data_IF_831801190329
#
_entry.id   IF_831801190329
#
_cell.length_a   1.000
_cell.length_b   1.000
_cell.length_c   1.000
_cell.angle_alpha   90.00
_cell.angle_beta   90.00
_cell.angle_gamma   90.00
#
_symmetry.space_group_name_H-M   'P 1'
#
loop_
_entity.id
_entity.type
_entity.pdbx_description
1 polymer ?
#
# COMPACT_ATOMS: atom_id res chain seq x y z
N UNK A 1 12.54 -23.18 -3.42
CA UNK A 1 11.60 -23.44 -4.25
C UNK A 1 11.12 -21.76 -4.19
N UNK A 2 11.36 -21.49 -5.01
CA UNK A 2 11.02 -19.76 -5.25
C UNK A 2 9.94 -19.48 -5.28
N UNK A 3 8.47 -19.15 -4.37
CA UNK A 3 7.29 -18.66 -4.17
C UNK A 3 7.52 -17.62 -5.37
N UNK A 4 6.51 -17.77 -6.46
CA UNK A 4 6.48 -16.95 -7.34
C UNK A 4 6.57 -15.31 -7.17
N UNK A 5 6.75 -14.18 -7.27
CA UNK A 5 6.54 -13.09 -6.84
C UNK A 5 5.24 -12.24 -6.84
N UNK A 6 4.35 -13.14 -7.40
CA UNK A 6 2.86 -12.64 -7.29
C UNK A 6 2.44 -13.35 -5.89
N UNK A 7 2.47 -14.40 -5.29
CA UNK A 7 2.29 -15.49 -3.84
C UNK A 7 3.10 -14.67 -2.89
N UNK A 8 3.83 -13.81 -3.30
CA UNK A 8 4.54 -13.22 -2.08
C UNK A 8 4.13 -11.70 -1.56
N UNK A 9 3.66 -11.38 -2.80
CA UNK A 9 2.52 -10.19 -2.46
C UNK A 9 1.37 -10.08 -2.28
N UNK A 10 1.07 -11.38 -2.43
CA UNK A 10 -0.58 -11.30 -1.93
C UNK A 10 -0.76 -11.73 -0.52
N UNK A 11 0.92 -12.34 -0.06
CA UNK A 11 0.44 -12.90 1.35
C UNK A 11 1.12 -11.32 2.63
N UNK A 12 1.98 -10.63 2.01
CA UNK A 12 2.04 -9.27 1.94
C UNK A 12 1.08 -8.43 2.59
N UNK A 13 0.26 -8.40 1.46
CA UNK A 13 -1.35 -7.90 1.13
C UNK A 13 -2.00 -8.38 2.20
N UNK A 14 -2.31 -9.66 2.53
CA UNK A 14 -2.79 -10.28 3.46
C UNK A 14 -2.34 -10.09 5.03
N UNK A 15 -1.11 -10.39 5.37
CA UNK A 15 -0.87 -9.35 6.41
C UNK A 15 -0.85 -8.02 6.74
N UNK A 16 -1.22 -7.45 6.06
CA UNK A 16 -1.32 -5.56 6.16
C UNK A 16 -2.59 -5.82 6.42
N UNK A 17 -3.33 -6.08 5.66
CA UNK A 17 -4.72 -5.86 5.72
C UNK A 17 -5.55 -6.47 7.70
N UNK A 18 -5.01 -7.68 7.54
CA UNK A 18 -5.54 -7.83 8.81
C UNK A 18 -4.54 -7.86 9.99
N UNK A 19 -3.88 -6.81 9.69
CA UNK A 19 -2.74 -6.04 11.01
C UNK A 19 -2.02 -7.27 11.69
N UNK A 20 -1.61 -8.31 10.75
CA UNK A 20 -0.72 -9.74 11.21
C UNK A 20 0.58 -9.26 10.81
N UNK A 21 0.64 -8.29 9.99
CA UNK A 21 2.39 -8.06 9.95
C UNK A 21 3.14 -7.45 10.52
N UNK A 22 4.58 -8.02 10.84
CA UNK A 22 5.66 -7.43 12.01
C UNK A 22 6.09 -6.51 11.46
N UNK A 23 5.59 -5.15 12.29
CA UNK A 23 6.40 -4.08 12.44
C UNK A 23 7.53 -4.01 13.41
N UNK A 24 8.00 -3.20 13.58
CA UNK A 24 9.56 -2.90 14.29
C UNK A 24 8.56 -2.58 15.69
N UNK A 25 7.50 -1.81 16.07
CA UNK A 25 6.70 -1.48 17.45
C UNK A 25 6.09 -2.57 17.93
N UNK A 26 5.93 -3.65 16.83
CA UNK A 26 5.41 -5.10 17.18
C UNK A 26 6.17 -5.40 18.09
N UNK A 27 6.99 -5.77 17.31
CA UNK A 27 8.32 -6.64 17.35
C UNK A 27 8.97 -6.29 18.62
N UNK A 28 9.50 -4.42 18.81
CA UNK A 28 10.38 -4.38 20.00
C UNK A 28 8.89 -4.55 21.47
N UNK A 29 7.78 -4.30 21.29
CA UNK A 29 6.90 -4.91 21.97
C UNK A 29 6.94 -5.75 22.08
N UNK A 30 7.08 -7.07 21.80
CA UNK A 30 7.40 -8.22 22.12
C UNK A 30 8.40 -8.28 22.67
N UNK A 31 9.19 -8.13 22.92
CA UNK A 31 10.89 -8.57 23.28
C UNK A 31 11.74 -9.17 22.34
N UNK A 32 11.30 -8.94 20.72
CA UNK A 32 11.70 -10.02 19.87
C UNK A 32 13.55 -8.79 19.42
N UNK A 33 13.37 -7.71 19.08
CA UNK A 33 14.29 -6.80 19.35
C UNK A 33 14.28 -5.74 19.87
N UNK A 34 15.41 -4.89 20.26
CA UNK A 34 15.33 -3.99 21.23
C UNK A 34 15.17 -2.29 20.59
N UNK A 35 14.87 -2.54 19.25
CA UNK A 35 14.88 -1.17 18.44
C UNK A 35 13.45 -1.28 17.54
N UNK A 36 12.59 0.31 17.91
CA UNK A 36 11.47 -0.22 17.43
C UNK A 36 11.57 0.71 16.01
N UNK A 37 12.47 1.46 16.02
CA UNK A 37 12.36 2.10 14.96
C UNK A 37 12.06 1.09 13.48
N UNK A 38 11.78 2.63 12.29
CA UNK A 38 11.28 2.65 11.19
C UNK A 38 12.74 2.00 10.48
N UNK A 39 12.49 0.60 9.55
CA UNK A 39 13.62 -0.39 9.06
C UNK A 39 14.07 0.94 7.72
N UNK A 40 13.08 1.88 6.84
CA UNK A 40 13.30 2.38 6.22
C UNK A 40 14.37 3.86 6.27
N UNK A 41 13.35 4.48 7.46
CA UNK A 41 13.82 5.69 7.34
C UNK A 41 15.11 5.62 8.67
N UNK A 42 14.80 4.60 9.58
CA UNK A 42 15.72 4.79 10.86
C UNK A 42 15.60 5.60 11.88
N UNK A 43 14.32 6.41 11.53
CA UNK A 43 14.31 7.94 12.63
C UNK A 43 13.33 7.79 13.62
N UNK A 44 11.71 7.11 13.57
CA UNK A 44 10.59 7.14 14.11
C UNK A 44 10.22 5.92 13.95
N UNK A 45 9.30 5.90 15.42
CA UNK A 45 9.39 4.26 16.21
C UNK A 45 8.11 3.67 14.16
N UNK A 46 8.64 2.43 14.19
CA UNK A 46 7.82 2.05 12.86
C UNK A 46 6.83 1.13 13.17
N UNK A 47 5.49 1.90 13.12
CA UNK A 47 4.17 1.74 13.40
C UNK A 47 3.97 1.27 11.88
N UNK A 48 2.80 0.66 11.75
CA UNK A 48 1.92 0.14 10.44
C UNK A 48 1.81 1.17 9.16
N UNK A 49 1.29 2.12 9.98
CA UNK A 49 0.67 3.24 9.38
C UNK A 49 1.75 4.76 9.21
N UNK A 50 3.16 4.54 9.75
CA UNK A 50 4.20 5.21 9.55
C UNK A 50 4.65 4.53 8.64
N UNK A 51 4.89 2.76 8.60
CA UNK A 51 5.88 2.09 7.34
C UNK A 51 4.90 2.10 5.61
N UNK A 52 3.62 2.27 5.56
CA UNK A 52 3.28 2.31 4.59
C UNK A 52 2.99 3.42 4.06
N UNK A 53 2.83 4.66 4.88
CA UNK A 53 1.99 6.14 4.50
C UNK A 53 2.96 7.27 4.95
N UNK A 54 3.38 7.00 5.97
CA UNK A 54 4.02 8.49 6.89
C UNK A 54 5.51 8.41 6.59
N UNK A 55 5.97 7.60 6.50
CA UNK A 55 7.49 7.43 6.80
C UNK A 55 8.08 8.32 4.73
N UNK A 56 9.38 9.37 5.59
CA UNK A 56 9.55 9.73 4.48
C UNK A 56 10.01 9.45 3.22
N UNK A 57 10.55 8.40 3.42
CA UNK A 57 10.86 7.07 1.89
C UNK A 57 9.72 6.93 1.34
N UNK A 58 9.07 6.48 1.88
CA UNK A 58 7.34 6.01 1.40
C UNK A 58 6.51 7.44 0.83
N UNK A 59 6.58 8.69 1.19
CA UNK A 59 6.11 9.61 1.19
C UNK A 59 6.18 9.91 -0.58
N UNK A 60 7.65 9.99 -0.46
CA UNK A 60 8.75 10.51 -2.24
C UNK A 60 7.75 9.59 -3.00
N UNK A 61 7.65 8.04 -2.55
CA UNK A 61 7.37 7.38 -3.38
C UNK A 61 5.93 8.02 -3.84
N UNK A 62 5.08 7.58 -3.07
CA UNK A 62 4.06 7.92 -3.17
C UNK A 62 3.27 9.36 -4.21
N UNK A 63 4.75 10.37 -3.64
CA UNK A 63 4.20 11.91 -4.09
C UNK A 63 4.61 11.07 -5.97
N UNK A 64 5.15 10.79 -6.26
CA UNK A 64 5.80 10.23 -7.91
C UNK A 64 4.41 10.17 -8.53
N UNK A 65 3.89 8.48 -7.56
CA UNK A 65 2.99 7.71 -8.24
C UNK A 65 1.65 8.52 -8.46
N UNK A 66 1.40 9.51 -7.29
CA UNK A 66 0.29 10.16 -7.26
C UNK A 66 0.34 11.28 -8.39
N UNK A 67 1.45 12.31 -8.52
CA UNK A 67 2.12 12.95 -9.73
C UNK A 67 1.44 11.86 -11.08
N UNK A 68 1.91 11.19 -11.19
CA UNK A 68 1.78 9.76 -12.20
C UNK A 68 0.51 9.74 -12.70
N UNK A 69 -0.21 8.75 -11.66
CA UNK A 69 -1.61 8.90 -12.18
C UNK A 69 -2.35 9.69 -12.34
N UNK A 70 -2.28 11.03 -11.74
CA UNK A 70 -3.21 12.31 -12.08
C UNK A 70 -2.95 12.66 -13.57
N UNK A 71 -1.72 12.79 -13.88
CA UNK A 71 -0.98 13.27 -15.27
C UNK A 71 -1.46 11.99 -16.41
N UNK A 72 -1.89 10.86 -15.88
CA UNK A 72 -2.18 9.29 -16.93
C UNK A 72 -3.81 9.73 -17.07
N UNK A 73 -4.78 9.90 -15.67
CA UNK A 73 -5.95 10.05 -15.76
C UNK A 73 -6.40 11.15 -16.17
N UNK A 74 -5.81 12.17 -16.14
CA UNK A 74 -5.97 13.73 -15.76
C UNK A 74 -7.04 14.23 -14.73
N UNK A 75 -6.53 14.15 -13.87
CA UNK A 75 -7.38 14.00 -12.45
C UNK A 75 -6.56 14.86 -11.22
N UNK A 76 -6.75 15.72 -10.00
CA UNK A 76 -6.32 16.39 -9.66
C UNK A 76 -6.37 15.70 -7.95
N UNK A 77 -5.62 14.28 -8.14
CA UNK A 77 -5.72 13.48 -6.51
C UNK A 77 -5.04 13.88 -5.69
N UNK A 78 -5.57 14.41 -3.99
CA UNK A 78 -4.38 14.16 -3.46
C UNK A 78 -4.29 12.83 -2.45
N UNK A 79 -2.75 12.42 -2.09
CA UNK A 79 -2.37 11.70 -1.34
C UNK A 79 -3.45 11.25 0.07
N UNK A 80 -3.69 10.39 0.38
CA UNK A 80 -4.32 10.49 1.14
C UNK A 80 -4.24 8.77 1.54
N UNK A 81 -4.06 8.43 3.24
CA UNK A 81 -3.96 7.22 3.28
C UNK A 81 -4.64 5.54 2.83
N UNK A 82 -5.84 6.36 2.55
CA UNK A 82 -7.21 4.80 1.97
C UNK A 82 -6.60 5.14 0.30
N UNK A 83 -6.26 5.66 -0.06
CA UNK A 83 -5.68 5.32 -1.59
C UNK A 83 -4.42 5.20 -1.91
N UNK A 84 -3.40 5.61 -0.76
CA UNK A 84 -2.33 5.06 -1.13
C UNK A 84 -2.20 3.79 -0.71
N UNK A 85 -2.58 3.76 0.15
CA UNK A 85 -2.26 1.79 1.15
C UNK A 85 -3.51 1.13 0.65
N UNK A 86 -4.80 1.61 0.31
CA UNK A 86 -5.68 0.57 0.55
C UNK A 86 -6.44 0.37 -1.89
N UNK A 87 -5.53 1.93 -2.29
CA UNK A 87 -5.77 1.95 -3.66
C UNK A 87 -7.89 2.08 -3.78
N UNK A 88 -8.10 2.96 -2.64
CA UNK A 88 -9.58 3.44 -2.30
C UNK A 88 -9.94 4.67 -3.62
N UNK A 89 -10.08 4.92 -5.10
CA UNK A 89 -10.22 5.91 -5.30
C UNK A 89 -11.85 6.46 -5.28
N UNK A 90 -11.60 8.07 -4.78
CA UNK A 90 -13.07 8.41 -5.14
C UNK A 90 -13.53 8.68 -6.53
N UNK A 91 -14.54 8.24 -6.76
CA UNK A 91 -15.44 8.60 -7.94
C UNK A 91 -15.72 9.73 -8.54
N UNK A 92 -15.09 10.75 -7.95
CA UNK A 92 -14.84 12.14 -7.92
C UNK A 92 -13.93 12.31 -9.05
N UNK A 93 -14.00 12.79 -10.31
CA UNK A 93 -13.36 12.48 -11.49
C UNK A 93 -13.79 11.96 -12.85
N UNK A 94 -13.42 10.67 -12.39
CA UNK A 94 -13.19 9.59 -13.06
C UNK A 94 -14.44 9.53 -14.10
N UNK A 95 -14.26 9.73 -15.11
CA UNK A 95 -15.00 9.12 -16.18
C UNK A 95 -15.68 7.67 -16.25
N UNK A 96 -17.18 7.59 -16.47
CA UNK A 96 -17.71 6.26 -16.73
C UNK A 96 -16.51 4.85 -16.67
N UNK A 97 -15.74 5.20 -18.52
CA UNK A 97 -14.98 4.56 -18.76
C UNK A 97 -13.94 3.83 -17.95
N UNK A 98 -13.21 4.54 -17.21
CA UNK A 98 -12.10 4.66 -16.49
C UNK A 98 -12.68 4.48 -15.15
N UNK A 99 -13.82 4.47 -14.25
CA UNK A 99 -14.41 3.89 -13.57
C UNK A 99 -14.50 1.90 -13.59
N UNK A 100 -15.45 1.96 -14.89
CA UNK A 100 -15.27 0.55 -15.59
C UNK A 100 -13.68 -0.16 -15.80
N UNK A 101 -13.23 0.27 -16.36
CA UNK A 101 -11.48 -0.04 -16.41
C UNK A 101 -10.96 -0.78 -14.99
N UNK A 102 -11.14 0.35 -13.95
CA UNK A 102 -10.73 0.48 -12.76
C UNK A 102 -11.42 -0.91 -12.39
N UNK A 103 -12.79 -0.77 -12.15
CA UNK A 103 -13.49 -2.18 -11.59
C UNK A 103 -12.91 -2.94 -12.18
N UNK A 104 -12.82 -3.64 -13.80
CA UNK A 104 -12.58 -4.70 -14.24
C UNK A 104 -11.56 -5.36 -13.49
N UNK A 105 -10.42 -4.22 -13.69
CA UNK A 105 -8.84 -4.89 -13.17
C UNK A 105 -8.86 -5.21 -11.76
N UNK A 106 -9.80 -4.72 -11.06
CA UNK A 106 -10.15 -5.20 -9.81
C UNK A 106 -10.81 -6.79 -9.47
N UNK A 107 -11.71 -6.95 -10.50
CA UNK A 107 -12.31 -8.67 -11.10
C UNK A 107 -11.57 -9.39 -11.50
N UNK A 108 -10.82 -8.80 -12.64
CA UNK A 108 -10.01 -9.76 -12.87
C UNK A 108 -8.83 -10.30 -12.27
N UNK A 109 -8.09 -9.70 -11.31
CA UNK A 109 -7.26 -9.83 -10.09
C UNK A 109 -7.89 -11.18 -9.33
N UNK A 110 -9.11 -10.67 -8.86
CA UNK A 110 -9.83 -11.42 -8.19
C UNK A 110 -10.27 -12.66 -8.56
N UNK A 111 -10.30 -12.79 -9.54
CA UNK A 111 -10.33 -14.57 -10.45
C UNK A 111 -9.19 -15.05 -10.53
N UNK A 112 -8.20 -14.28 -10.54
CA UNK A 112 -6.63 -15.35 -10.52
C UNK A 112 -6.76 -15.86 -8.79
N UNK A 113 -7.18 -15.01 -7.77
CA UNK A 113 -7.04 -15.40 -6.15
C UNK A 113 -7.60 -16.34 -5.76
N UNK A 114 -9.23 -16.78 -6.79
CA UNK A 114 -9.82 -17.44 -6.26
C UNK A 114 -9.86 -18.99 -7.10
N UNK A 115 -8.90 -19.52 -7.48
CA UNK A 115 -8.45 -20.64 -8.47
C UNK A 115 -6.97 -21.21 -7.26
#
# INVERSE_FOLDING_TARGET
MPLTSTVQSQLINYKILNRCYWTPSRMARLKLINDAKCWRCNQTTGTMIHMLYECDKVVVFWDKLIAFLNKLLNLAWHKNPGLCMLGIFQKDGLSYEQTLWCRLNKLQTNKYIKK
#
